data_IF_114721494256
#
_entry.id   IF_114721494256
#
_cell.length_a   1.000
_cell.length_b   1.000
_cell.length_c   1.000
_cell.angle_alpha   90.00
_cell.angle_beta   90.00
_cell.angle_gamma   90.00
#
_symmetry.space_group_name_H-M   'P 1'
#
loop_
_entity.id
_entity.type
_entity.pdbx_description
1 polymer ?
#
# COMPACT_ATOMS: atom_id res chain seq x y z
N UNK A 1 82.40 -3.68 -37.66
CA UNK A 1 81.78 -4.33 -36.36
C UNK A 1 80.89 -5.43 -37.15
N UNK A 2 81.01 -6.74 -36.41
CA UNK A 2 80.23 -8.01 -37.32
C UNK A 2 78.81 -7.95 -36.60
N UNK A 3 77.90 -8.55 -37.36
CA UNK A 3 76.61 -7.97 -37.45
C UNK A 3 76.54 -9.17 -36.33
N UNK A 4 76.86 -10.56 -36.33
CA UNK A 4 77.33 -11.69 -35.36
C UNK A 4 77.62 -10.89 -33.85
N UNK A 5 78.04 -9.56 -33.68
CA UNK A 5 78.55 -9.10 -32.56
C UNK A 5 77.24 -8.12 -32.02
N UNK A 6 76.48 -7.71 -32.54
CA UNK A 6 75.27 -7.24 -32.40
C UNK A 6 74.22 -8.08 -32.54
N UNK A 7 73.80 -9.23 -33.06
CA UNK A 7 73.29 -10.17 -32.66
C UNK A 7 73.59 -11.41 -31.35
N UNK A 8 74.74 -11.32 -30.85
CA UNK A 8 74.78 -11.63 -29.77
C UNK A 8 74.08 -11.10 -28.79
N UNK A 9 74.59 -9.59 -28.50
CA UNK A 9 74.84 -8.38 -27.65
C UNK A 9 72.48 -8.48 -27.76
N UNK A 10 72.00 -8.40 -29.00
CA UNK A 10 70.63 -8.38 -28.26
C UNK A 10 69.88 -9.50 -27.63
N UNK A 11 70.14 -10.87 -28.29
CA UNK A 11 69.76 -12.34 -27.50
C UNK A 11 70.26 -12.09 -26.35
N UNK A 12 71.56 -11.65 -25.73
CA UNK A 12 71.91 -11.65 -24.48
C UNK A 12 70.73 -10.67 -23.54
N UNK A 13 70.56 -9.07 -24.24
CA UNK A 13 69.75 -8.18 -23.23
C UNK A 13 68.48 -8.99 -23.28
N UNK A 14 67.65 -9.02 -24.12
CA UNK A 14 66.64 -9.86 -24.20
C UNK A 14 66.46 -11.24 -23.19
N UNK A 15 67.85 -12.03 -22.73
CA UNK A 15 67.92 -13.37 -22.16
C UNK A 15 67.52 -12.17 -20.70
N UNK A 16 68.15 -11.33 -20.31
CA UNK A 16 68.23 -10.61 -19.10
C UNK A 16 67.31 -9.71 -18.28
N UNK A 17 66.52 -9.40 -19.93
CA UNK A 17 65.30 -8.73 -19.23
C UNK A 17 63.82 -9.72 -19.01
N UNK A 18 64.16 -11.04 -19.74
CA UNK A 18 63.10 -12.54 -19.33
C UNK A 18 63.38 -12.78 -18.47
N UNK A 19 64.76 -12.63 -17.41
CA UNK A 19 65.16 -13.10 -16.48
C UNK A 19 64.76 -12.04 -15.11
N UNK A 20 64.95 -10.85 -15.34
CA UNK A 20 64.29 -9.79 -14.80
C UNK A 20 62.89 -9.63 -14.66
N UNK A 21 62.09 -9.86 -15.37
CA UNK A 21 61.05 -9.90 -15.70
C UNK A 21 60.47 -10.99 -14.80
N UNK A 22 60.75 -12.19 -14.97
CA UNK A 22 60.71 -13.80 -14.00
C UNK A 22 60.89 -13.86 -13.03
N UNK A 23 61.99 -12.96 -12.43
CA UNK A 23 62.51 -12.80 -11.48
C UNK A 23 61.46 -11.80 -10.23
N UNK A 24 60.68 -10.35 -11.39
CA UNK A 24 59.96 -9.74 -10.86
C UNK A 24 58.98 -10.61 -10.56
N UNK A 25 58.02 -11.11 -11.44
CA UNK A 25 56.84 -11.79 -11.19
C UNK A 25 56.76 -12.70 -9.97
N UNK A 26 58.11 -13.87 -9.63
CA UNK A 26 58.43 -14.64 -8.98
C UNK A 26 58.39 -13.46 -7.41
N UNK A 27 59.23 -12.73 -7.44
CA UNK A 27 58.92 -11.45 -6.25
C UNK A 27 57.83 -11.10 -5.89
N UNK A 28 57.31 -10.66 -7.10
CA UNK A 28 55.68 -10.23 -7.18
C UNK A 28 54.57 -10.95 -6.31
N UNK A 29 54.70 -12.60 -6.35
CA UNK A 29 54.11 -13.40 -6.40
C UNK A 29 54.75 -13.61 -4.61
N UNK A 30 55.42 -13.44 -3.82
CA UNK A 30 55.98 -13.91 -2.61
C UNK A 30 55.49 -12.65 -1.93
N UNK A 31 55.77 -11.67 -2.45
CA UNK A 31 55.37 -9.84 -1.44
C UNK A 31 53.64 -10.85 -0.69
N UNK A 32 54.02 -10.69 0.69
CA UNK A 32 52.60 -10.87 1.20
C UNK A 32 51.86 -9.94 0.65
N UNK A 33 50.59 -10.50 0.22
CA UNK A 33 49.49 -9.43 0.00
C UNK A 33 49.37 -8.85 1.33
N UNK A 34 49.17 -7.17 1.57
CA UNK A 34 49.01 -7.10 3.16
C UNK A 34 47.95 -7.61 3.07
N UNK A 35 47.90 -8.48 3.95
CA UNK A 35 46.27 -9.14 4.66
C UNK A 35 46.00 -7.32 5.01
N UNK A 36 44.58 -6.87 4.78
CA UNK A 36 43.73 -6.13 4.93
C UNK A 36 43.32 -6.87 6.56
N UNK A 37 44.42 -7.21 7.28
CA UNK A 37 43.59 -7.08 8.97
C UNK A 37 43.22 -6.16 9.03
N UNK A 38 41.81 -5.59 9.34
CA UNK A 38 40.81 -5.05 9.58
C UNK A 38 41.91 -4.96 11.30
N UNK A 39 42.28 -3.31 11.06
CA UNK A 39 42.59 -2.53 12.48
C UNK A 39 43.03 -3.58 13.16
N UNK A 40 43.06 -3.21 14.86
CA UNK A 40 43.20 -3.81 15.85
C UNK A 40 42.05 -4.59 16.45
N UNK A 41 42.52 -5.17 17.43
CA UNK A 41 41.10 -6.50 17.77
C UNK A 41 39.93 -6.02 18.02
N UNK A 42 39.96 -4.66 18.53
CA UNK A 42 38.69 -3.47 18.92
C UNK A 42 38.14 -3.29 17.49
N UNK A 43 38.02 -3.26 16.14
CA UNK A 43 37.90 -2.88 15.21
C UNK A 43 37.36 -3.97 14.65
N UNK A 44 38.12 -5.29 14.56
CA UNK A 44 37.62 -6.00 14.18
C UNK A 44 36.02 -6.88 14.70
N UNK A 45 36.06 -6.82 16.02
CA UNK A 45 34.94 -6.65 16.86
C UNK A 45 33.96 -6.27 16.67
N UNK A 46 34.31 -4.62 16.14
CA UNK A 46 32.79 -3.79 15.98
C UNK A 46 32.25 -4.16 14.96
N UNK A 47 33.00 -4.25 13.43
CA UNK A 47 33.28 -4.53 12.23
C UNK A 47 32.38 -5.91 11.89
N UNK A 48 33.08 -6.86 12.94
CA UNK A 48 31.54 -8.37 13.30
C UNK A 48 30.27 -7.75 13.48
N UNK A 49 30.72 -7.28 14.88
CA UNK A 49 29.41 -7.08 15.64
C UNK A 49 28.05 -5.89 14.43
N UNK A 50 28.61 -5.16 13.80
CA UNK A 50 27.45 -4.26 12.75
C UNK A 50 27.29 -5.26 11.92
N UNK A 51 28.32 -6.15 11.21
CA UNK A 51 28.26 -7.14 9.78
C UNK A 51 27.47 -8.25 10.29
N UNK A 52 27.18 -8.97 11.81
CA UNK A 52 26.27 -9.41 11.97
C UNK A 52 24.73 -9.62 11.97
N UNK A 53 24.76 -7.96 13.00
CA UNK A 53 23.27 -7.44 13.48
C UNK A 53 23.08 -6.80 11.86
N UNK A 54 23.72 -6.26 10.73
CA UNK A 54 23.36 -6.22 9.57
C UNK A 54 22.75 -7.28 8.39
N UNK A 55 23.42 -8.37 8.98
CA UNK A 55 22.79 -9.52 7.85
C UNK A 55 21.64 -10.40 8.86
N UNK A 56 21.02 -9.86 10.53
CA UNK A 56 19.68 -9.96 11.02
C UNK A 56 18.42 -9.17 10.76
N UNK A 57 19.06 -7.86 10.27
CA UNK A 57 17.48 -7.34 9.98
C UNK A 57 16.95 -7.72 8.86
N UNK A 58 17.23 -7.89 7.75
CA UNK A 58 16.20 -8.59 6.51
C UNK A 58 15.54 -9.52 7.01
N UNK A 59 15.94 -11.09 7.99
CA UNK A 59 14.83 -11.51 8.21
C UNK A 59 13.65 -10.68 9.27
N UNK A 60 14.16 -9.93 9.96
CA UNK A 60 13.56 -9.73 11.03
C UNK A 60 12.37 -8.33 10.62
N UNK A 61 12.73 -7.50 9.26
CA UNK A 61 11.99 -7.07 8.34
C UNK A 61 10.65 -7.34 7.60
N UNK A 62 11.04 -8.95 7.30
CA UNK A 62 9.91 -9.84 7.16
C UNK A 62 8.65 -10.19 7.87
N UNK A 63 9.14 -9.29 9.00
CA UNK A 63 8.14 -9.99 10.25
C UNK A 63 8.66 -11.07 11.17
N UNK A 64 7.84 -11.08 12.25
CA UNK A 64 8.40 -12.11 13.57
C UNK A 64 7.40 -13.40 12.74
N UNK A 65 8.09 -14.49 12.10
CA UNK A 65 7.58 -15.73 12.03
C UNK A 65 8.20 -16.96 12.06
N UNK A 66 8.43 -17.91 12.09
CA UNK A 66 8.98 -19.68 12.74
C UNK A 66 10.45 -19.13 11.50
N UNK A 67 9.80 -19.15 10.33
CA UNK A 67 11.04 -18.96 8.79
C UNK A 67 12.00 -17.62 9.44
N UNK A 68 11.44 -16.42 9.48
CA UNK A 68 12.37 -15.22 9.68
C UNK A 68 12.95 -15.37 10.99
N UNK A 69 12.53 -15.99 12.29
CA UNK A 69 12.92 -15.84 13.48
C UNK A 69 13.84 -17.10 13.54
N UNK A 70 13.59 -18.14 12.55
CA UNK A 70 14.89 -19.41 12.64
C UNK A 70 16.39 -18.32 11.86
N UNK A 71 16.10 -17.90 10.83
CA UNK A 71 17.39 -16.94 10.50
C UNK A 71 17.65 -16.34 10.96
N UNK A 72 17.13 -15.53 12.11
CA UNK A 72 17.05 -14.41 12.93
C UNK A 72 18.10 -14.78 14.21
N UNK A 73 17.58 -15.83 14.51
CA UNK A 73 18.33 -16.25 15.94
C UNK A 73 19.47 -16.75 16.20
N UNK A 74 19.91 -17.41 15.18
CA UNK A 74 21.36 -17.51 14.96
C UNK A 74 22.35 -16.71 14.77
N UNK A 75 21.85 -15.34 14.06
CA UNK A 75 22.49 -14.15 13.86
C UNK A 75 22.44 -13.52 15.32
N UNK A 76 21.70 -13.48 15.86
CA UNK A 76 21.42 -12.88 17.60
C UNK A 76 22.06 -13.47 18.22
N UNK A 77 22.22 -14.99 18.34
CA UNK A 77 23.06 -15.88 19.36
C UNK A 77 24.32 -15.67 19.00
N UNK A 78 24.70 -15.40 17.77
CA UNK A 78 26.36 -15.44 17.57
C UNK A 78 27.05 -13.68 17.99
N UNK A 79 25.77 -12.47 18.04
CA UNK A 79 26.29 -11.15 18.15
C UNK A 79 26.19 -11.37 19.82
N UNK A 80 25.01 -12.13 20.13
CA UNK A 80 25.01 -12.18 21.75
C UNK A 80 26.30 -12.59 22.36
N UNK A 81 26.95 -13.97 21.98
CA UNK A 81 27.94 -14.82 22.36
C UNK A 81 27.45 -15.91 23.27
N UNK A 82 26.04 -16.00 22.91
CA UNK A 82 25.37 -16.90 24.04
C UNK A 82 25.14 -17.93 23.80
N UNK A 83 25.00 -19.43 24.64
CA UNK A 83 25.24 -20.45 24.40
C UNK A 83 23.86 -20.67 24.15
N UNK A 84 23.18 -20.43 23.98
CA UNK A 84 21.69 -20.55 22.82
C UNK A 84 20.45 -19.20 23.18
N UNK A 85 19.71 -18.80 21.82
CA UNK A 85 18.74 -18.09 22.02
C UNK A 85 17.52 -18.64 21.37
N UNK A 86 16.98 -18.05 22.27
CA UNK A 86 15.38 -18.34 21.73
C UNK A 86 14.45 -16.87 21.54
N UNK A 87 13.59 -17.12 20.67
CA UNK A 87 12.71 -16.06 20.18
C UNK A 87 11.36 -16.98 20.27
N UNK A 88 10.24 -16.15 20.60
CA UNK A 88 8.94 -16.37 20.75
C UNK A 88 7.88 -15.15 20.67
N UNK A 89 6.64 -15.49 19.84
CA UNK A 89 5.60 -14.46 19.98
C UNK A 89 5.15 -14.16 21.15
N UNK A 90 3.53 -14.34 21.64
CA UNK A 90 2.98 -14.33 22.38
C UNK A 90 2.39 -15.78 23.31
N UNK A 91 2.21 -16.49 22.54
CA UNK A 91 1.94 -18.12 22.35
C UNK A 91 2.75 -18.94 22.21
N UNK A 92 3.89 -18.87 21.59
CA UNK A 92 4.97 -20.05 21.09
C UNK A 92 5.81 -19.57 21.01
N UNK A 93 6.93 -20.74 20.87
CA UNK A 93 8.80 -20.56 20.62
C UNK A 93 8.34 -20.52 18.99
N UNK A 94 8.83 -19.68 18.38
CA UNK A 94 9.21 -19.67 17.02
C UNK A 94 10.60 -20.37 16.36
N UNK A 95 11.42 -19.48 17.39
CA UNK A 95 12.71 -20.39 17.10
C UNK A 95 13.60 -20.83 18.02
N UNK A 96 14.57 -21.70 18.35
CA UNK A 96 15.50 -21.75 19.30
C UNK A 96 17.14 -22.02 18.73
N UNK A 97 17.95 -21.34 19.01
CA UNK A 97 19.35 -21.55 18.31
C UNK A 97 20.55 -21.73 18.93
N UNK A 98 20.93 -23.45 19.09
CA UNK A 98 22.13 -23.49 20.29
C UNK A 98 22.12 -24.46 21.16
N UNK A 99 22.73 -24.72 22.27
CA UNK A 99 22.61 -25.90 23.24
C UNK A 99 20.98 -25.91 23.64
N UNK A 100 20.91 -27.27 24.51
CA UNK A 100 19.81 -27.76 25.83
C UNK A 100 18.37 -27.53 24.79
N UNK A 101 18.00 -27.42 23.38
CA UNK A 101 16.58 -27.03 22.99
C UNK A 101 15.55 -28.22 23.43
N UNK A 102 16.09 -29.16 23.59
CA UNK A 102 15.42 -30.55 24.17
C UNK A 102 14.91 -30.65 25.39
N UNK A 103 15.10 -30.13 26.49
CA UNK A 103 15.02 -29.58 27.51
C UNK A 103 14.44 -28.50 28.06
N UNK A 104 14.78 -27.22 27.46
CA UNK A 104 14.51 -25.84 27.88
C UNK A 104 13.07 -25.28 26.98
N UNK A 105 13.06 -25.91 25.78
CA UNK A 105 11.93 -25.36 24.83
C UNK A 105 10.84 -25.65 25.11
N UNK A 106 10.28 -26.25 25.83
CA UNK A 106 8.71 -26.34 26.41
C UNK A 106 8.73 -25.87 27.57
N UNK A 107 10.00 -25.05 28.16
CA UNK A 107 9.38 -24.49 29.31
C UNK A 107 9.67 -22.79 29.42
N UNK A 108 9.84 -22.71 28.12
CA UNK A 108 9.77 -21.22 27.97
C UNK A 108 9.08 -20.47 28.01
N UNK A 109 7.78 -20.68 27.23
CA UNK A 109 6.31 -19.95 27.50
C UNK A 109 6.07 -19.58 28.94
N UNK A 110 6.14 -20.70 29.80
CA UNK A 110 6.03 -20.24 31.35
C UNK A 110 6.83 -19.15 31.80
N UNK A 111 8.29 -19.40 31.39
CA UNK A 111 9.61 -18.61 31.96
C UNK A 111 9.21 -17.31 31.26
N UNK A 112 8.67 -16.65 30.43
CA UNK A 112 8.57 -15.42 29.28
C UNK A 112 7.16 -14.76 29.56
N UNK A 113 6.22 -15.33 29.90
CA UNK A 113 4.80 -14.69 30.73
C UNK A 113 5.04 -13.58 31.89
N UNK A 114 5.92 -13.46 32.73
CA UNK A 114 5.92 -12.06 33.11
C UNK A 114 6.14 -11.23 32.42
N UNK A 115 7.75 -11.52 31.73
CA UNK A 115 7.86 -10.30 30.83
C UNK A 115 7.19 -10.22 29.19
N UNK A 116 6.19 -11.04 28.56
CA UNK A 116 5.22 -10.45 28.26
C UNK A 116 4.02 -9.67 28.44
N UNK A 117 3.65 -10.00 29.88
CA UNK A 117 2.99 -8.87 30.72
C UNK A 117 3.41 -7.43 31.15
N UNK A 118 4.67 -7.47 31.93
CA UNK A 118 4.95 -6.76 32.11
C UNK A 118 5.83 -5.52 31.46
N UNK A 119 6.36 -6.13 30.33
CA UNK A 119 6.73 -4.97 28.69
C UNK A 119 8.37 -5.43 30.00
N UNK A 120 9.13 -5.80 30.89
CA UNK A 120 10.39 -5.40 31.77
C UNK A 120 11.14 -6.54 31.58
N UNK A 121 12.34 -6.42 31.12
CA UNK A 121 13.44 -7.60 30.96
C UNK A 121 14.10 -8.61 32.43
N UNK A 122 14.15 -9.66 32.23
CA UNK A 122 14.01 -10.22 33.69
C UNK A 122 15.36 -11.27 33.12
N UNK A 123 16.21 -11.09 34.56
CA UNK A 123 17.15 -12.74 34.58
C UNK A 123 16.88 -13.53 35.51
N UNK A 124 16.53 -14.59 35.09
CA UNK A 124 16.25 -15.94 35.48
C UNK A 124 17.03 -17.01 35.70
N UNK A 125 17.10 -17.72 36.74
CA UNK A 125 18.01 -18.51 36.75
C UNK A 125 17.05 -20.30 36.60
N UNK A 126 17.74 -20.80 35.15
CA UNK A 126 16.88 -21.74 34.12
C UNK A 126 16.05 -22.74 35.60
N UNK A 127 16.83 -23.64 36.36
CA UNK A 127 16.34 -24.63 37.41
C UNK A 127 16.46 -25.76 36.30
N UNK A 128 17.49 -26.31 35.53
CA UNK A 128 17.42 -27.36 35.06
C UNK A 128 17.47 -28.56 35.58
N UNK A 129 17.43 -29.91 35.55
CA UNK A 129 17.06 -30.79 36.20
C UNK A 129 18.65 -31.91 36.09
N UNK A 130 19.11 -31.48 34.80
CA UNK A 130 20.08 -32.23 34.14
C UNK A 130 21.51 -31.19 34.55
N UNK A 131 22.20 -32.05 35.76
CA UNK A 131 23.48 -31.21 36.22
C UNK A 131 24.74 -30.48 35.39
N UNK A 132 24.62 -31.29 34.56
CA UNK A 132 25.72 -31.06 33.44
C UNK A 132 25.06 -29.96 32.49
N UNK A 133 24.02 -29.06 32.42
CA UNK A 133 23.40 -28.57 31.11
C UNK A 133 24.13 -27.04 31.59
N UNK A 134 24.72 -26.59 30.40
CA UNK A 134 25.79 -25.31 30.72
C UNK A 134 24.83 -24.39 30.76
N UNK A 135 23.04 -24.46 29.99
CA UNK A 135 22.14 -23.11 30.58
C UNK A 135 21.63 -22.86 31.87
N UNK A 136 22.44 -21.96 32.72
CA UNK A 136 21.98 -21.98 34.26
C UNK A 136 21.20 -20.72 34.28
N UNK A 137 21.59 -19.86 33.46
CA UNK A 137 21.17 -18.41 33.56
C UNK A 137 20.28 -18.08 32.38
N UNK A 138 18.69 -17.42 32.33
CA UNK A 138 18.44 -16.88 31.23
C UNK A 138 18.06 -15.58 31.44
N UNK A 139 18.49 -14.49 30.05
CA UNK A 139 18.22 -13.44 30.65
C UNK A 139 16.92 -13.13 29.01
N UNK A 140 15.77 -12.69 29.25
CA UNK A 140 14.26 -12.49 28.70
C UNK A 140 14.26 -11.33 28.69
N UNK A 141 14.12 -10.53 27.50
CA UNK A 141 13.96 -9.49 26.93
C UNK A 141 12.57 -9.27 25.94
N UNK A 142 11.44 -8.17 26.37
CA UNK A 142 10.65 -8.26 25.63
C UNK A 142 11.18 -7.61 24.35
N UNK A 143 10.15 -8.11 22.97
CA UNK A 143 9.97 -7.46 21.79
C UNK A 143 8.91 -7.04 21.81
N UNK A 144 8.70 -5.35 21.39
CA UNK A 144 7.84 -4.40 21.46
C UNK A 144 7.47 -4.01 20.40
N UNK A 145 5.91 -2.97 20.01
CA UNK A 145 5.74 -2.45 19.11
C UNK A 145 4.64 -1.73 19.29
N UNK A 146 4.49 -0.93 18.55
CA UNK A 146 3.29 0.28 18.44
C UNK A 146 2.08 -0.62 19.69
N UNK A 147 1.53 -1.60 19.82
CA UNK A 147 0.28 -2.02 20.52
C UNK A 147 0.83 -3.14 21.73
N UNK A 148 2.10 -2.81 21.96
CA UNK A 148 2.44 -3.55 23.03
C UNK A 148 3.71 -4.57 22.89
N UNK A 149 3.56 -5.48 23.83
CA UNK A 149 4.51 -6.79 23.93
C UNK A 149 4.18 -7.86 22.91
N UNK A 150 5.25 -7.90 21.53
CA UNK A 150 4.91 -8.70 20.80
C UNK A 150 5.52 -10.40 20.96
N UNK A 151 6.26 -10.70 21.42
CA UNK A 151 7.33 -11.51 22.18
C UNK A 151 8.31 -11.01 22.71
N UNK A 152 9.24 -12.34 22.98
CA UNK A 152 10.74 -12.23 23.64
C UNK A 152 11.37 -12.83 22.97
N UNK A 153 12.80 -12.16 23.49
CA UNK A 153 14.09 -12.38 22.93
C UNK A 153 14.99 -13.10 24.35
N UNK A 154 14.81 -14.98 24.60
CA UNK A 154 15.87 -15.23 25.57
C UNK A 154 16.93 -15.73 25.13
N UNK A 155 18.13 -15.35 26.08
CA UNK A 155 19.33 -15.21 25.46
C UNK A 155 20.20 -16.02 26.88
N UNK A 156 20.67 -17.49 26.47
CA UNK A 156 20.75 -18.14 28.16
C UNK A 156 22.53 -18.48 27.96
N UNK A 157 22.45 -18.34 29.20
CA UNK A 157 24.36 -17.74 29.18
C UNK A 157 24.54 -19.52 30.75
N UNK A 158 25.95 -19.86 31.11
CA UNK A 158 26.62 -20.81 31.98
C UNK A 158 26.32 -19.75 33.63
N UNK A 159 26.48 -18.57 33.38
CA UNK A 159 26.82 -17.60 34.59
C UNK A 159 25.83 -16.27 34.60
N UNK A 160 25.67 -15.93 35.69
CA UNK A 160 24.46 -14.44 35.71
C UNK A 160 25.55 -13.14 35.32
N UNK A 161 25.03 -12.63 34.48
CA UNK A 161 26.40 -11.73 34.03
C UNK A 161 25.21 -10.20 33.37
N UNK A 162 25.58 -9.23 34.22
CA UNK A 162 24.91 -7.95 33.58
C UNK A 162 25.95 -7.53 32.59
N UNK A 163 26.68 -7.93 31.72
CA UNK A 163 27.20 -7.55 30.83
C UNK A 163 25.83 -8.28 29.16
N UNK A 164 25.76 -9.32 29.76
CA UNK A 164 24.69 -9.96 28.71
C UNK A 164 23.43 -9.74 29.02
N UNK A 165 22.43 -8.97 30.28
CA UNK A 165 21.83 -8.23 30.71
C UNK A 165 21.31 -7.05 30.01
N UNK A 166 22.23 -6.33 29.33
CA UNK A 166 22.21 -4.80 29.26
C UNK A 166 22.38 -5.32 27.48
N UNK A 167 23.32 -6.04 26.92
CA UNK A 167 23.47 -6.62 25.50
C UNK A 167 22.13 -7.57 24.90
N UNK A 168 21.59 -8.06 25.68
CA UNK A 168 20.51 -8.72 25.39
C UNK A 168 19.00 -7.74 25.47
N UNK A 169 18.91 -6.90 25.66
CA UNK A 169 18.07 -5.70 26.03
C UNK A 169 17.91 -4.82 25.16
N UNK A 170 19.55 -4.49 24.92
CA UNK A 170 20.01 -3.59 23.42
C UNK A 170 19.53 -4.01 22.16
N UNK A 171 19.67 -5.57 22.19
CA UNK A 171 19.62 -6.47 20.90
C UNK A 171 17.79 -6.73 20.78
N UNK A 172 17.59 -6.79 22.10
CA UNK A 172 15.93 -6.87 21.94
C UNK A 172 14.96 -5.38 21.33
N UNK A 173 15.41 -4.03 22.07
CA UNK A 173 15.08 -2.91 21.45
C UNK A 173 15.43 -2.76 19.66
N UNK A 174 16.72 -3.32 19.53
CA UNK A 174 17.11 -3.07 17.94
C UNK A 174 16.28 -4.41 16.99
N UNK A 175 15.61 -5.25 17.82
CA UNK A 175 14.73 -6.46 17.03
C UNK A 175 13.31 -5.53 17.11
N UNK A 176 12.60 -4.89 18.08
CA UNK A 176 11.65 -4.28 18.35
C UNK A 176 11.94 -3.54 17.07
N UNK A 177 12.54 -2.18 17.16
CA UNK A 177 12.63 -1.32 15.82
C UNK A 177 12.62 -2.21 14.24
N UNK A 178 13.44 -3.28 14.21
CA UNK A 178 13.04 -4.21 12.80
C UNK A 178 11.49 -4.39 12.54
N UNK A 179 10.92 -4.82 13.85
CA UNK A 179 9.50 -5.07 13.95
C UNK A 179 8.59 -4.08 13.51
N UNK A 180 8.89 -3.00 13.78
CA UNK A 180 8.11 -1.80 13.74
C UNK A 180 8.05 -1.67 12.52
N UNK A 181 9.56 -1.46 12.32
CA UNK A 181 9.53 -0.84 10.60
C UNK A 181 9.05 -2.11 9.42
N UNK A 182 8.75 -2.94 9.68
CA UNK A 182 8.38 -4.25 8.87
C UNK A 182 6.85 -3.77 8.80
N UNK A 183 6.14 -3.48 9.87
CA UNK A 183 4.58 -3.40 10.08
C UNK A 183 4.59 -2.05 9.31
N UNK A 184 5.45 -0.90 9.45
CA UNK A 184 5.14 0.49 8.20
C UNK A 184 5.23 0.05 6.95
N UNK A 185 5.83 -0.36 6.44
CA UNK A 185 6.47 -0.80 5.39
C UNK A 185 5.11 -2.06 4.64
N UNK A 186 4.25 -2.56 5.74
CA UNK A 186 3.22 -3.55 5.29
C UNK A 186 2.20 -2.72 5.44
N UNK A 187 1.72 -1.66 6.35
CA UNK A 187 0.86 -0.60 6.39
C UNK A 187 0.74 0.21 5.66
N UNK A 188 2.17 0.77 4.48
CA UNK A 188 1.97 1.38 3.61
C UNK A 188 1.70 0.89 2.10
N UNK A 189 1.93 -0.31 2.26
CA UNK A 189 1.77 -1.15 0.80
C UNK A 189 0.43 -1.43 1.07
N UNK A 190 -0.46 -1.71 2.22
CA UNK A 190 -2.08 -2.00 2.35
C UNK A 190 -2.20 -0.28 1.48
N UNK A 191 -2.14 0.53 2.18
CA UNK A 191 -2.46 1.87 1.58
C UNK A 191 -2.16 1.95 0.56
N UNK A 192 -1.35 1.17 -0.41
CA UNK A 192 -0.96 1.56 -1.89
C UNK A 192 -2.36 1.24 -2.36
N UNK A 193 -2.20 -0.52 -2.32
CA UNK A 193 -3.13 -1.13 -2.82
C UNK A 193 -4.68 -1.27 -2.68
N UNK A 194 -5.10 -0.36 -1.40
CA UNK A 194 -6.67 0.32 -1.41
C UNK A 194 -6.65 1.53 -2.15
N UNK A 195 -5.33 2.29 -2.31
CA UNK A 195 -5.19 3.50 -3.21
C UNK A 195 -5.32 3.20 -4.52
N UNK A 196 -5.09 2.24 -5.04
CA UNK A 196 -5.14 1.59 -6.52
C UNK A 196 -6.31 0.69 -6.29
N UNK A 197 -6.85 0.17 -5.98
CA UNK A 197 -7.99 -0.28 -5.58
C UNK A 197 -9.17 0.56 -6.08
N UNK A 198 -9.30 1.64 -4.81
CA UNK A 198 -10.41 2.60 -5.39
C UNK A 198 -9.93 3.53 -6.44
N UNK A 199 -9.18 3.45 -7.15
CA UNK A 199 -8.54 4.67 -8.27
C UNK A 199 -9.31 3.33 -9.51
N UNK A 200 -8.60 1.81 -9.51
CA UNK A 200 -9.69 1.19 -10.67
C UNK A 200 -10.96 1.01 -10.39
N UNK A 201 -11.90 1.46 -8.97
CA UNK A 201 -13.18 1.07 -9.11
C UNK A 201 -14.27 2.87 -9.50
N UNK A 202 -13.23 3.24 -9.84
CA UNK A 202 -13.78 5.02 -10.45
C UNK A 202 -14.03 4.72 -11.53
N UNK A 203 -14.33 4.15 -12.18
CA UNK A 203 -14.84 4.11 -14.17
C UNK A 203 -15.11 2.18 -13.64
N UNK A 204 -16.02 2.09 -13.63
CA UNK A 204 -16.68 0.22 -14.02
C UNK A 204 -15.84 -0.18 -15.37
N UNK A 205 -14.75 -1.32 -15.24
CA UNK A 205 -14.47 -2.41 -16.32
C UNK A 205 -15.75 -2.91 -17.51
N UNK A 206 -16.87 -2.45 -16.88
CA UNK A 206 -18.10 -3.31 -17.75
C UNK A 206 -18.32 -1.81 -18.13
N UNK A 207 -18.16 -0.47 -18.36
CA UNK A 207 -18.41 0.39 -18.95
C UNK A 207 -17.62 0.57 -19.75
N UNK A 208 -16.87 0.52 -19.86
CA UNK A 208 -15.19 0.22 -20.85
C UNK A 208 -15.69 -0.63 -21.77
N UNK A 209 -15.67 -2.26 -21.15
CA UNK A 209 -15.98 -3.16 -22.64
C UNK A 209 -17.27 -2.90 -23.83
N UNK A 210 -18.10 -2.64 -22.70
CA UNK A 210 -19.34 -1.91 -23.62
C UNK A 210 -19.72 -0.91 -24.47
N UNK A 211 -18.91 0.20 -23.72
CA UNK A 211 -18.77 1.26 -24.69
C UNK A 211 -17.87 0.73 -25.71
N UNK A 212 -16.42 -0.03 -25.63
CA UNK A 212 -15.61 0.06 -26.84
C UNK A 212 -16.88 -1.63 -27.89
N UNK A 213 -17.17 -2.03 -27.21
CA UNK A 213 -18.49 -2.70 -28.13
C UNK A 213 -19.25 -2.38 -29.00
N UNK A 214 -20.15 -1.80 -28.30
CA UNK A 214 -21.08 -0.60 -28.91
C UNK A 214 -20.45 0.31 -29.59
N UNK A 215 -19.31 0.96 -29.73
CA UNK A 215 -18.85 1.94 -30.97
C UNK A 215 -18.06 0.96 -31.76
N UNK A 216 -17.60 -0.43 -31.75
CA UNK A 216 -17.63 -1.40 -32.82
C UNK A 216 -18.56 -2.06 -33.96
N UNK A 217 -19.68 -1.57 -33.24
CA UNK A 217 -20.53 -2.13 -33.71
C UNK A 217 -21.36 -1.51 -34.76
N UNK A 218 -21.13 -0.27 -34.54
CA UNK A 218 -21.01 1.32 -35.76
C UNK A 218 -19.88 1.23 -36.81
N UNK A 219 -18.81 0.75 -36.89
CA UNK A 219 -17.39 0.92 -37.20
C UNK A 219 -17.83 0.57 -39.10
N UNK A 220 -18.62 -0.89 -39.22
CA UNK A 220 -19.31 -1.28 -40.60
C UNK A 220 -20.35 -0.41 -40.93
N UNK A 221 -21.27 0.29 -39.95
CA UNK A 221 -22.95 0.47 -40.11
C UNK A 221 -22.94 2.03 -40.37
N UNK A 222 -22.12 2.84 -39.85
CA UNK A 222 -21.63 4.18 -39.44
C UNK A 222 -20.57 4.32 -38.97
N UNK A 223 -19.63 4.69 -39.72
CA UNK A 223 -18.19 4.86 -39.19
C UNK A 223 -17.61 6.70 -38.50
N UNK A 224 -19.20 7.53 -38.86
CA UNK A 224 -18.55 8.75 -38.68
C UNK A 224 -18.88 9.01 -37.19
N UNK A 225 -20.35 7.90 -37.00
CA UNK A 225 -20.65 7.51 -35.64
C UNK A 225 -19.46 7.17 -34.91
N UNK A 226 -19.06 6.42 -35.35
CA UNK A 226 -18.45 5.34 -34.74
C UNK A 226 -17.19 5.94 -34.17
N UNK A 227 -16.77 7.19 -34.90
CA UNK A 227 -15.76 8.02 -34.95
C UNK A 227 -15.88 8.89 -33.49
N UNK A 228 -17.18 9.83 -33.59
CA UNK A 228 -17.43 10.47 -32.93
C UNK A 228 -17.58 9.82 -31.68
N UNK A 229 -18.13 8.39 -31.26
CA UNK A 229 -18.11 8.22 -30.29
C UNK A 229 -16.69 7.06 -29.47
N UNK A 230 -15.68 7.46 -30.04
CA UNK A 230 -14.43 6.92 -30.04
C UNK A 230 -13.89 8.38 -29.59
N UNK A 231 -13.43 9.47 -29.82
CA UNK A 231 -13.38 10.88 -29.22
C UNK A 231 -14.40 11.39 -27.73
N UNK A 232 -15.71 10.78 -27.57
CA UNK A 232 -16.50 10.98 -26.54
C UNK A 232 -16.04 10.51 -25.45
N UNK A 233 -15.36 8.75 -25.69
CA UNK A 233 -14.88 8.12 -25.21
C UNK A 233 -13.73 8.24 -24.66
N UNK A 234 -12.80 8.70 -25.29
CA UNK A 234 -11.01 9.18 -25.17
C UNK A 234 -10.83 10.39 -24.44
N UNK A 235 -12.29 11.43 -24.57
CA UNK A 235 -12.54 12.61 -23.57
C UNK A 235 -13.49 12.17 -22.21
N UNK A 236 -14.15 11.35 -22.34
CA UNK A 236 -14.85 10.77 -20.72
C UNK A 236 -13.27 10.04 -19.91
N UNK A 237 -12.49 9.32 -20.63
CA UNK A 237 -11.61 8.03 -19.75
C UNK A 237 -10.47 9.18 -19.32
N UNK A 238 -10.22 10.27 -20.28
CA UNK A 238 -8.73 11.43 -20.07
C UNK A 238 -9.86 12.04 -19.00
N UNK A 239 -10.87 12.74 -19.03
CA UNK A 239 -11.42 13.25 -16.97
C UNK A 239 -11.56 12.10 -16.21
N UNK A 240 -12.02 11.31 -16.16
CA UNK A 240 -11.58 10.49 -15.54
C UNK A 240 -10.78 10.00 -14.85
N UNK A 241 -9.88 9.81 -15.44
CA UNK A 241 -8.17 9.31 -14.90
C UNK A 241 -7.34 10.83 -14.51
N UNK A 242 -7.78 11.45 -14.85
CA UNK A 242 -7.12 13.02 -14.93
C UNK A 242 -6.68 12.93 -13.40
N UNK A 243 -5.30 13.10 -12.45
CA UNK A 243 -5.48 13.60 -11.18
C UNK A 243 -5.97 15.38 -11.18
N UNK A 244 -7.42 15.76 -10.93
CA UNK A 244 -8.14 16.33 -10.48
C UNK A 244 -7.57 17.09 -9.07
N UNK A 245 -7.60 17.91 -8.39
CA UNK A 245 -7.41 18.54 -7.03
C UNK A 245 -8.63 18.21 -6.44
N UNK A 246 -9.11 18.32 -5.50
CA UNK A 246 -10.15 17.77 -4.55
C UNK A 246 -11.57 18.10 -5.25
N UNK A 247 -11.63 19.40 -6.02
CA UNK A 247 -12.76 20.04 -6.97
C UNK A 247 -13.01 20.35 -7.83
N UNK A 248 -13.75 20.18 -8.62
CA UNK A 248 -14.12 20.53 -9.95
C UNK A 248 -15.10 22.11 -10.08
N UNK A 249 -15.50 21.95 -11.44
CA UNK A 249 -16.60 23.01 -11.65
C UNK A 249 -17.88 22.28 -12.41
N UNK A 250 -18.93 22.65 -11.90
CA UNK A 250 -20.48 22.09 -12.30
C UNK A 250 -20.21 21.61 -13.79
N UNK A 251 -19.51 22.81 -14.50
CA UNK A 251 -19.59 22.60 -15.93
C UNK A 251 -18.64 21.04 -16.78
N UNK A 252 -17.85 21.42 -15.68
CA UNK A 252 -16.66 20.19 -16.45
C UNK A 252 -17.64 18.53 -15.76
N UNK A 253 -18.05 18.29 -14.90
CA UNK A 253 -18.43 17.15 -14.16
C UNK A 253 -20.16 16.80 -14.84
N UNK A 254 -20.82 17.99 -15.67
CA UNK A 254 -21.66 17.75 -16.71
C UNK A 254 -21.58 17.36 -17.95
N UNK A 255 -20.14 18.10 -18.53
CA UNK A 255 -19.50 17.52 -19.43
C UNK A 255 -19.30 16.12 -20.00
N UNK A 256 -18.55 15.45 -18.07
CA UNK A 256 -18.26 14.41 -18.27
C UNK A 256 -19.47 13.60 -18.22
N UNK A 257 -20.60 13.74 -17.85
CA UNK A 257 -21.90 13.51 -17.47
C UNK A 257 -22.52 13.18 -19.27
N UNK A 258 -22.64 14.06 -19.72
CA UNK A 258 -23.01 14.20 -21.31
C UNK A 258 -22.16 13.19 -21.89
N UNK A 259 -20.91 12.57 -22.05
CA UNK A 259 -19.62 12.17 -22.96
C UNK A 259 -20.38 10.51 -22.23
N UNK A 260 -20.63 10.66 -21.29
CA UNK A 260 -21.13 9.17 -20.65
C UNK A 260 -22.42 8.56 -21.14
N UNK A 261 -23.39 9.52 -21.48
CA UNK A 261 -24.82 9.69 -21.72
C UNK A 261 -24.73 8.97 -23.45
N UNK A 262 -23.78 9.73 -23.80
CA UNK A 262 -23.70 9.40 -25.08
C UNK A 262 -23.38 8.24 -25.75
N UNK A 263 -22.34 7.61 -24.72
CA UNK A 263 -22.02 6.10 -24.72
C UNK A 263 -22.82 5.28 -24.44
N UNK A 264 -23.87 5.48 -23.65
CA UNK A 264 -24.74 4.91 -23.02
C UNK A 264 -26.13 4.82 -24.12
N UNK A 265 -26.14 5.94 -24.53
CA UNK A 265 -27.20 6.02 -26.09
C UNK A 265 -26.78 5.20 -27.28
N UNK A 266 -25.21 5.14 -27.29
CA UNK A 266 -25.06 4.49 -28.41
C UNK A 266 -25.43 2.73 -27.96
N UNK A 267 -25.29 2.35 -27.04
CA UNK A 267 -25.56 1.42 -26.49
C UNK A 267 -26.81 0.85 -25.98
N UNK A 268 -27.70 1.89 -25.39
CA UNK A 268 -28.85 0.83 -25.60
C UNK A 268 -30.25 1.72 -26.36
N UNK A 269 -29.86 2.66 -27.44
CA UNK A 269 -30.56 2.94 -28.56
C UNK A 269 -31.66 3.61 -27.77
N UNK A 270 -33.22 3.27 -28.16
CA UNK A 270 -33.73 3.87 -28.16
C UNK A 270 -34.70 3.39 -26.82
N UNK A 271 -34.01 2.77 -26.04
CA UNK A 271 -34.62 2.41 -24.80
C UNK A 271 -34.00 3.63 -23.77
N UNK A 272 -33.19 4.36 -24.07
CA UNK A 272 -32.45 5.35 -23.21
C UNK A 272 -33.14 6.70 -23.63
N UNK A 273 -34.00 7.41 -22.81
CA UNK A 273 -34.11 8.61 -23.32
C UNK A 273 -33.24 9.76 -21.91
N UNK A 274 -32.91 10.69 -22.39
CA UNK A 274 -31.91 11.52 -21.49
C UNK A 274 -32.74 12.72 -22.20
N UNK A 275 -33.15 14.20 -20.72
CA UNK A 275 -33.02 15.27 -20.89
C UNK A 275 -32.36 16.05 -19.62
N UNK A 276 -31.71 17.01 -19.90
CA UNK A 276 -30.71 17.87 -19.77
C UNK A 276 -31.28 19.12 -19.64
N UNK A 277 -31.43 19.60 -18.54
CA UNK A 277 -31.46 21.24 -18.53
C UNK A 277 -30.99 21.99 -16.95
N UNK A 278 -29.96 23.01 -17.74
CA UNK A 278 -29.04 23.20 -16.87
C UNK A 278 -29.60 24.83 -16.90
N UNK A 279 -29.46 25.53 -15.59
CA UNK A 279 -29.13 26.89 -16.01
C UNK A 279 -27.83 27.55 -15.47
N UNK A 280 -27.28 28.62 -16.89
CA UNK A 280 -26.02 28.93 -17.28
C UNK A 280 -25.42 29.51 -15.71
N UNK A 281 -25.89 30.13 -14.70
CA UNK A 281 -25.52 30.65 -13.48
C UNK A 281 -25.08 29.54 -12.65
N UNK A 282 -25.21 28.27 -12.75
CA UNK A 282 -24.96 27.49 -12.03
C UNK A 282 -23.71 26.40 -12.41
N UNK A 283 -23.11 26.65 -13.67
CA UNK A 283 -22.43 26.37 -14.09
C UNK A 283 -20.50 26.29 -13.63
N UNK A 284 -20.17 27.31 -12.94
CA UNK A 284 -19.32 27.94 -12.29
C UNK A 284 -19.43 27.56 -11.21
N UNK A 285 -20.31 26.63 -10.49
CA UNK A 285 -20.10 25.69 -8.64
C UNK A 285 -18.92 25.17 -8.63
N UNK A 286 -18.52 25.12 -8.07
CA UNK A 286 -17.26 24.09 -7.79
C UNK A 286 -18.02 22.91 -6.54
N UNK A 287 -17.70 21.90 -6.64
CA UNK A 287 -18.36 20.79 -6.31
C UNK A 287 -16.98 19.83 -6.55
N UNK A 288 -17.22 18.61 -5.37
CA UNK A 288 -16.02 17.52 -5.48
C UNK A 288 -16.01 16.95 -6.47
N UNK A 289 -14.72 16.21 -7.25
CA UNK A 289 -14.55 16.04 -8.68
C UNK A 289 -15.12 14.31 -8.65
N UNK A 290 -16.00 14.32 -9.12
CA UNK A 290 -16.65 12.75 -9.90
C UNK A 290 -18.25 12.48 -8.51
N UNK A 291 -18.64 13.79 -8.35
CA UNK A 291 -19.77 13.84 -7.23
C UNK A 291 -20.86 13.02 -7.85
N UNK A 292 -21.70 13.98 -9.15
CA UNK A 292 -22.61 13.15 -9.57
C UNK A 292 -22.51 12.20 -10.56
N UNK A 293 -21.46 11.98 -11.40
CA UNK A 293 -21.61 10.96 -12.22
C UNK A 293 -21.99 9.50 -11.71
N UNK A 294 -21.48 9.54 -10.70
CA UNK A 294 -22.23 7.74 -9.87
C UNK A 294 -23.54 7.83 -10.01
N UNK A 295 -23.70 8.93 -9.83
CA UNK A 295 -25.43 9.11 -9.52
C UNK A 295 -25.96 8.40 -10.65
N UNK A 296 -25.99 9.41 -11.65
CA UNK A 296 -26.01 8.76 -12.78
C UNK A 296 -26.06 7.49 -13.90
N UNK A 297 -24.66 7.11 -13.67
CA UNK A 297 -24.28 5.86 -13.82
C UNK A 297 -25.19 4.81 -12.78
N UNK A 298 -25.68 5.18 -11.81
CA UNK A 298 -26.46 4.64 -11.29
C UNK A 298 -28.27 4.54 -11.43
N UNK A 299 -28.42 5.45 -11.73
CA UNK A 299 -29.94 6.00 -12.92
C UNK A 299 -29.93 4.95 -13.65
N UNK A 300 -28.84 5.08 -15.43
CA UNK A 300 -29.12 4.15 -16.30
C UNK A 300 -29.07 2.58 -15.95
N UNK A 301 -27.81 2.26 -14.92
CA UNK A 301 -27.75 0.91 -14.49
C UNK A 301 -28.82 0.66 -14.18
N UNK A 302 -29.60 0.79 -12.77
CA UNK A 302 -30.70 0.35 -12.82
C UNK A 302 -32.11 0.47 -13.10
N UNK A 303 -32.18 1.75 -14.47
CA UNK A 303 -32.99 1.85 -15.26
C UNK A 303 -33.49 0.42 -16.43
N UNK A 304 -31.98 0.82 -16.79
CA UNK A 304 -31.98 -0.26 -18.12
C UNK A 304 -31.43 -1.61 -17.89
N UNK A 305 -30.05 -2.15 -17.06
CA UNK A 305 -30.11 -3.41 -16.78
C UNK A 305 -30.56 -4.49 -16.31
N UNK A 306 -31.63 -4.04 -15.15
CA UNK A 306 -32.36 -4.73 -14.43
C UNK A 306 -33.92 -4.75 -15.42
N UNK A 307 -33.73 -3.66 -15.75
CA UNK A 307 -36.01 -3.90 -16.80
C UNK A 307 -35.26 -4.02 -17.80
N UNK A 308 -36.51 -4.75 -18.88
CA UNK A 308 -36.62 -4.82 -20.10
C UNK A 308 -36.97 -3.75 -20.85
N UNK A 309 -37.81 -2.66 -19.84
CA UNK A 309 -38.40 -1.58 -20.42
C UNK A 309 -37.69 -0.38 -21.26
N UNK A 310 -38.43 0.47 -21.48
CA UNK A 310 -37.58 2.04 -21.39
C UNK A 310 -37.35 3.07 -20.45
N UNK A 311 -35.94 3.51 -20.53
CA UNK A 311 -35.73 4.27 -19.36
C UNK A 311 -35.28 5.63 -19.47
N UNK A 312 -35.97 6.42 -18.32
CA UNK A 312 -35.77 8.29 -18.59
C UNK A 312 -35.08 8.39 -18.07
N UNK A 313 -33.95 9.40 -17.72
CA UNK A 313 -33.20 9.73 -17.50
C UNK A 313 -33.10 11.55 -17.46
N UNK A 314 -33.65 11.84 -16.41
CA UNK A 314 -33.70 13.58 -16.14
C UNK A 314 -32.94 14.40 -15.20
N UNK A 315 -31.92 15.06 -15.81
CA UNK A 315 -30.57 16.08 -15.14
C UNK A 315 -31.13 17.51 -14.92
N UNK A 316 -31.11 17.77 -13.84
CA UNK A 316 -31.64 19.68 -13.49
C UNK A 316 -30.86 19.98 -13.23
N UNK A 317 -30.04 21.61 -14.00
CA UNK A 317 -29.50 22.17 -12.59
C UNK A 317 -30.11 23.69 -12.72
N UNK A 318 -30.42 24.05 -11.36
CA UNK A 318 -31.04 25.29 -10.71
C UNK A 318 -30.42 26.18 -10.14
N UNK A 319 -30.66 27.30 -10.63
CA UNK A 319 -30.04 28.47 -9.49
C UNK A 319 -31.30 28.75 -8.57
N UNK A 320 -31.08 28.19 -7.03
CA UNK A 320 -31.36 28.90 -5.88
C UNK A 320 -30.89 29.68 -5.06
N UNK A 321 -30.30 30.47 -5.12
CA UNK A 321 -29.83 31.95 -4.91
C UNK A 321 -28.67 31.76 -4.11
N UNK A 322 -28.43 31.16 -3.18
CA UNK A 322 -27.21 30.81 -2.21
C UNK A 322 -26.69 29.73 -2.59
N UNK A 323 -27.33 28.86 -3.21
CA UNK A 323 -27.20 27.48 -3.77
C UNK A 323 -27.34 26.99 -4.87
N UNK A 324 -26.87 26.08 -5.79
CA UNK A 324 -27.29 25.40 -6.89
C UNK A 324 -27.84 24.08 -6.68
N UNK A 325 -29.16 23.80 -7.10
CA UNK A 325 -29.75 22.14 -6.89
C UNK A 325 -29.78 21.51 -8.31
N UNK A 326 -29.22 20.66 -7.63
CA UNK A 326 -28.68 19.50 -8.88
C UNK A 326 -29.66 18.45 -8.75
N UNK A 327 -30.65 18.23 -9.34
CA UNK A 327 -31.88 16.53 -10.12
C UNK A 327 -31.35 15.80 -10.55
N UNK A 328 -31.49 14.88 -10.08
CA UNK A 328 -31.15 13.67 -11.18
C UNK A 328 -32.45 12.52 -10.51
N UNK A 329 -32.58 12.44 -11.67
CA UNK A 329 -34.30 11.55 -11.73
C UNK A 329 -34.49 10.14 -12.87
N UNK A 330 -34.30 8.74 -12.50
CA UNK A 330 -34.82 8.28 -13.31
C UNK A 330 -36.54 7.47 -13.17
N UNK A 331 -37.21 6.73 -14.05
CA UNK A 331 -38.41 6.21 -14.14
C UNK A 331 -38.20 5.10 -14.26
N UNK A 332 -36.94 4.12 -13.43
CA UNK A 332 -36.49 2.35 -13.24
C UNK A 332 -37.26 2.17 -12.36
N UNK A 333 -36.84 1.16 -11.86
CA UNK A 333 -37.30 0.01 -10.71
C UNK A 333 -37.81 0.24 -9.29
N UNK A 334 -36.88 1.89 -8.92
CA UNK A 334 -36.70 1.62 -7.91
C UNK A 334 -36.38 1.52 -6.63
N UNK A 335 -36.36 1.57 -5.45
CA UNK A 335 -36.17 1.24 -4.47
C UNK A 335 -37.33 0.90 -2.81
N UNK A 336 -37.14 0.10 -2.35
CA UNK A 336 -37.64 0.23 -0.62
C UNK A 336 -37.49 1.24 0.01
N UNK A 337 -38.24 2.34 0.37
CA UNK A 337 -37.28 3.27 1.96
C UNK A 337 -36.90 2.78 2.96
N UNK A 338 -37.40 1.74 3.21
CA UNK A 338 -36.43 0.69 4.48
C UNK A 338 -35.44 0.53 3.92
N UNK A 339 -34.94 0.06 2.97
CA UNK A 339 -33.41 -0.66 2.51
C UNK A 339 -32.34 0.53 2.20
N UNK A 340 -33.03 1.69 1.41
CA UNK A 340 -32.38 2.87 1.23
C UNK A 340 -31.93 3.15 2.79
N UNK A 341 -32.55 3.81 3.84
CA UNK A 341 -31.93 4.00 5.01
C UNK A 341 -31.21 3.21 5.54
N UNK A 342 -31.09 1.84 5.56
CA UNK A 342 -30.37 0.88 6.13
C UNK A 342 -28.80 1.17 5.12
N UNK A 343 -28.84 1.22 3.90
CA UNK A 343 -27.91 1.43 2.99
C UNK A 343 -27.23 2.91 3.41
N UNK A 344 -28.05 3.99 3.43
CA UNK A 344 -27.07 4.94 3.62
C UNK A 344 -26.94 5.49 5.66
N UNK A 345 -27.03 4.65 6.83
CA UNK A 345 -26.71 4.49 7.58
C UNK A 345 -25.41 3.27 7.74
N UNK A 346 -25.13 2.63 6.50
CA UNK A 346 -23.78 2.00 6.28
C UNK A 346 -24.03 0.20 6.80
N UNK A 347 -25.10 -0.19 6.75
CA UNK A 347 -26.23 -1.06 7.44
C UNK A 347 -26.22 -2.12 6.76
N UNK A 348 -25.98 -2.26 5.05
CA UNK A 348 -26.13 -3.03 4.06
C UNK A 348 -24.94 -3.36 3.30
N UNK A 349 -24.91 -4.86 3.29
CA UNK A 349 -23.26 -5.32 2.91
C UNK A 349 -23.79 -5.41 1.16
N UNK A 350 -24.88 -4.78 0.41
CA UNK A 350 -25.44 -5.20 -0.65
C UNK A 350 -23.92 -4.11 -1.67
N UNK A 351 -23.44 -4.51 -2.49
CA UNK A 351 -22.58 -3.71 -3.45
C UNK A 351 -23.21 -2.54 -4.14
N UNK A 352 -24.74 -2.46 -4.07
CA UNK A 352 -25.23 -1.51 -4.96
C UNK A 352 -25.42 -0.21 -4.16
N UNK A 353 -25.49 0.11 -2.71
CA UNK A 353 -25.35 1.66 -2.23
C UNK A 353 -23.83 1.88 -2.18
N UNK A 354 -22.93 1.09 -2.32
CA UNK A 354 -21.42 2.20 -1.76
C UNK A 354 -21.77 3.23 -2.93
N UNK A 355 -22.08 3.45 -3.74
CA UNK A 355 -22.03 4.34 -4.27
C UNK A 355 -22.74 6.13 -3.88
N UNK A 356 -23.60 5.94 -3.55
CA UNK A 356 -24.35 6.53 -3.09
C UNK A 356 -23.93 7.20 -1.78
N UNK A 357 -23.98 6.23 -0.81
CA UNK A 357 -23.27 6.15 0.60
C UNK A 357 -21.82 7.55 0.31
N UNK A 358 -21.02 6.69 -0.85
CA UNK A 358 -19.90 8.04 -0.97
C UNK A 358 -19.70 8.63 -1.13
N UNK A 359 -21.06 9.27 -2.10
CA UNK A 359 -21.21 10.39 -2.36
C UNK A 359 -22.11 11.41 -1.04
N UNK A 360 -22.95 11.11 -0.68
CA UNK A 360 -23.61 11.26 0.34
C UNK A 360 -22.15 11.48 1.46
N UNK A 361 -21.51 10.89 2.01
CA UNK A 361 -20.32 11.10 3.06
C UNK A 361 -19.40 12.18 2.13
N UNK A 362 -18.94 12.11 1.09
CA UNK A 362 -18.33 13.22 0.72
C UNK A 362 -18.83 14.47 0.61
N UNK A 363 -20.06 15.01 0.34
CA UNK A 363 -21.02 16.15 0.46
C UNK A 363 -21.18 16.66 1.76
N UNK A 364 -20.98 15.52 2.72
CA UNK A 364 -20.95 16.12 4.09
C UNK A 364 -20.23 16.37 4.89
N UNK A 365 -19.11 16.04 4.13
CA UNK A 365 -17.24 15.90 4.69
C UNK A 365 -17.42 17.41 4.53
N UNK A 366 -17.20 18.04 2.89
CA UNK A 366 -17.03 19.45 2.35
C UNK A 366 -17.67 20.24 2.84
N UNK A 367 -19.35 20.12 2.70
CA UNK A 367 -20.52 21.08 3.09
C UNK A 367 -20.74 21.19 4.38
N UNK A 368 -20.67 20.30 4.96
CA UNK A 368 -21.13 19.93 6.08
C UNK A 368 -22.75 19.10 6.07
N UNK A 369 -23.09 18.71 7.37
CA UNK A 369 -24.15 17.66 7.29
C UNK A 369 -25.54 17.83 6.86
N UNK A 370 -26.10 19.05 6.29
CA UNK A 370 -26.94 19.43 6.25
C UNK A 370 -27.32 19.40 4.73
N UNK A 371 -25.63 19.05 3.60
CA UNK A 371 -25.50 19.08 2.62
C UNK A 371 -25.82 17.96 1.92
N UNK A 372 -25.95 16.81 2.95
CA UNK A 372 -26.39 15.11 2.26
C UNK A 372 -27.41 15.14 1.15
N UNK A 373 -27.39 14.30 0.80
CA UNK A 373 -27.98 13.62 -0.66
C UNK A 373 -29.69 13.67 0.22
N UNK A 374 -30.23 14.12 -0.99
CA UNK A 374 -31.67 14.00 -0.51
C UNK A 374 -32.82 13.56 -1.75
N UNK A 375 -32.97 11.93 -1.13
CA UNK A 375 -33.50 10.80 -1.90
C UNK A 375 -34.56 10.37 -2.08
N UNK A 376 -35.48 10.65 -2.89
CA UNK A 376 -36.95 9.99 -3.08
C UNK A 376 -37.07 9.10 -3.79
N UNK A 377 -37.36 7.58 -3.15
CA UNK A 377 -38.07 6.66 -3.78
C UNK A 377 -38.91 5.50 -3.85
N UNK A 378 -39.46 4.49 -4.49
CA UNK A 378 -40.24 3.68 -4.21
C UNK A 378 -40.52 2.47 -5.21
N UNK A 379 -40.82 1.55 -4.72
CA UNK A 379 -40.53 0.04 -5.52
C UNK A 379 -41.47 0.98 -6.78
N UNK A 380 -41.20 0.39 -8.07
CA UNK A 380 -41.98 0.64 -9.52
C UNK A 380 -41.85 2.22 -9.13
N UNK A 381 -41.53 3.54 -8.81
CA UNK A 381 -41.23 4.74 -8.85
C UNK A 381 -40.76 5.08 -9.58
N UNK A 382 -39.61 4.56 -9.89
CA UNK A 382 -38.13 5.09 -9.90
C UNK A 382 -37.42 5.76 -8.72
N UNK A 383 -36.10 6.84 -9.07
CA UNK A 383 -35.36 7.11 -7.76
C UNK A 383 -35.31 8.91 -8.29
N UNK A 384 -35.47 9.40 -7.40
CA UNK A 384 -34.87 11.07 -7.56
C UNK A 384 -34.13 11.66 -6.69
N UNK A 385 -32.71 11.76 -6.54
CA UNK A 385 -31.60 12.04 -6.06
C UNK A 385 -31.58 13.98 -6.16
N UNK A 386 -31.53 14.96 -5.43
CA UNK A 386 -31.40 16.16 -5.30
C UNK A 386 -30.06 16.50 -4.48
N UNK A 387 -29.37 17.21 -5.08
CA UNK A 387 -27.99 17.60 -4.68
C UNK A 387 -27.97 18.98 -4.93
N UNK A 388 -28.02 19.65 -3.35
CA UNK A 388 -27.51 20.61 -2.99
C UNK A 388 -25.86 21.36 -2.73
N UNK A 389 -25.12 22.64 -3.82
CA UNK A 389 -24.41 23.14 -3.66
C UNK A 389 -24.35 24.18 -3.40
N UNK A 390 -23.46 25.56 -2.32
CA UNK A 390 -23.48 25.86 -2.51
C UNK A 390 -22.16 27.02 -3.13
N UNK A 391 -22.99 27.84 -3.17
CA UNK A 391 -22.14 28.74 -4.52
C UNK A 391 -20.96 29.15 -3.79
N UNK A 392 -21.00 29.72 -2.60
CA UNK A 392 -20.06 30.52 -2.19
C UNK A 392 -19.45 30.04 -0.84
N UNK A 393 -17.95 29.10 -0.84
CA UNK A 393 -17.84 28.64 0.36
C UNK A 393 -15.98 29.02 0.53
N UNK A 394 -16.17 29.03 1.96
CA UNK A 394 -14.52 28.98 2.04
C UNK A 394 -13.61 28.21 1.98
N UNK A 395 -12.28 28.36 1.21
CA UNK A 395 -11.86 26.91 1.22
C UNK A 395 -12.27 25.77 -0.22
N UNK A 396 -13.94 26.31 -0.51
CA UNK A 396 -13.82 25.27 -2.07
C UNK A 396 -13.40 26.16 -3.03
N UNK A 397 -12.16 25.93 -3.59
CA UNK A 397 -11.72 26.64 -4.72
C UNK A 397 -10.98 25.48 -5.86
N UNK A 398 -11.01 25.58 -7.32
CA UNK A 398 -10.52 24.55 -8.02
C UNK A 398 -8.68 25.38 -8.39
N UNK A 399 -8.32 24.17 -7.97
CA UNK A 399 -6.98 24.35 -7.85
C UNK A 399 -5.88 24.79 -9.50
N UNK A 400 -6.69 24.73 -10.14
CA UNK A 400 -6.09 24.70 -11.48
C UNK A 400 -5.54 26.28 -12.27
N UNK A 401 -6.17 27.12 -11.27
CA UNK A 401 -5.96 29.02 -11.48
C UNK A 401 -4.27 29.19 -11.55
N UNK A 402 -3.91 28.62 -11.10
CA UNK A 402 -2.06 28.69 -10.97
C UNK A 402 -0.99 27.95 -11.87
N UNK A 403 -1.60 27.42 -13.11
CA UNK A 403 -0.45 27.22 -13.49
C UNK A 403 -0.35 27.58 -15.36
N UNK A 404 -1.38 28.58 -15.18
CA UNK A 404 -1.22 29.55 -16.72
C UNK A 404 -0.40 31.22 -16.50
N UNK A 405 0.57 31.20 -15.48
CA UNK A 405 0.96 32.34 -15.51
C UNK A 405 2.30 32.47 -15.22
N UNK A 406 3.07 32.71 -16.69
CA UNK A 406 4.40 32.92 -16.80
C UNK A 406 5.00 31.68 -18.35
#
# INVERSE_FOLDING_TARGET
MNAMAVAVLSATGAVLLAAGFALGRLTARRAPRPDLELGTPVERATFHTLHTASLAAPPLRAGLTEDTARKAARRLRSLLGTEALCLTDRETVLAWDGLGGDHHEERVMRRVAGVLDSGRSQSIRTGCDDVDCPLQWAVIAPLTGEDGVLGALVAYGSTESAVLVRAATEVARWVSVQLELAELDRSRTRLIEAEIRALRAQISPHFIFNSLAAIASFVRTDPERARELLLEFADFTRYSFRRHGDFTHLADELRSIEQYLALAGARFGDRLTVTLQVAPEVLPVSLPFLCLQPLVENAVKHGLEDSRGECRVSISAQDAGSEAVVTIEDDGVGMDPAELRRILAGESTRPTGIGLCNVDERLRQVYGDDYGLVIETGIGAGMKITVRLPKYRAGVHNSVARQHGF
#
